data_IF_592604518977
#
_entry.id   IF_592604518977
#
_cell.length_a   1.000
_cell.length_b   1.000
_cell.length_c   1.000
_cell.angle_alpha   90.00
_cell.angle_beta   90.00
_cell.angle_gamma   90.00
#
_symmetry.space_group_name_H-M   'P 1'
#
loop_
_entity.id
_entity.type
_entity.pdbx_description
1 polymer ?
#
# COMPACT_ATOMS: atom_id res chain seq x y z
N UNK A 1 -4.83 6.30 -48.65
CA UNK A 1 -4.62 6.32 -50.01
C UNK A 1 -5.09 6.85 -51.62
N UNK A 2 -4.87 7.57 -52.17
CA UNK A 2 -5.32 7.78 -53.77
C UNK A 2 -5.74 6.36 -54.14
N UNK A 3 -6.57 5.78 -55.00
CA UNK A 3 -6.62 4.94 -55.66
C UNK A 3 -5.79 4.84 -56.95
N UNK A 4 -5.65 4.33 -57.07
CA UNK A 4 -4.16 4.14 -58.66
C UNK A 4 -5.57 4.03 -59.95
N UNK A 5 -5.92 5.11 -60.12
CA UNK A 5 -7.28 5.07 -61.28
C UNK A 5 -6.98 4.08 -62.37
N UNK A 6 -7.44 2.90 -62.51
CA UNK A 6 -7.52 2.02 -63.98
C UNK A 6 -7.35 3.00 -65.26
N UNK A 7 -6.82 2.95 -65.62
CA UNK A 7 -6.51 3.65 -67.07
C UNK A 7 -7.18 2.66 -67.67
N UNK A 8 -8.59 2.86 -67.79
CA UNK A 8 -9.29 2.05 -68.88
C UNK A 8 -8.90 1.95 -70.67
N UNK A 9 -8.21 3.42 -70.63
CA UNK A 9 -8.16 3.53 -72.28
C UNK A 9 -6.90 2.23 -72.40
N UNK A 10 -5.55 2.32 -71.30
CA UNK A 10 -4.64 1.44 -71.63
C UNK A 10 -4.97 -0.04 -71.67
N UNK A 11 -5.68 -0.29 -70.87
CA UNK A 11 -6.09 -1.57 -70.80
C UNK A 11 -7.12 -2.27 -72.08
N UNK A 12 -8.09 -1.27 -72.47
CA UNK A 12 -8.28 -1.90 -73.93
C UNK A 12 -7.62 -1.89 -74.96
N UNK A 13 -6.74 -1.36 -75.15
CA UNK A 13 -5.08 -1.64 -75.83
C UNK A 13 -4.79 -2.27 -75.69
N UNK A 14 -4.32 -3.11 -74.32
CA UNK A 14 -4.06 -4.38 -74.20
C UNK A 14 -4.80 -5.56 -74.48
N UNK A 15 -6.18 -5.76 -74.51
CA UNK A 15 -6.96 -6.43 -74.71
C UNK A 15 -7.32 -6.89 -76.51
N UNK A 16 -7.25 -5.33 -76.72
CA UNK A 16 -7.10 -5.05 -78.39
C UNK A 16 -6.05 -6.23 -79.31
N UNK A 17 -4.67 -5.97 -78.23
CA UNK A 17 -3.35 -6.29 -78.64
C UNK A 17 -3.57 -7.85 -78.73
N UNK A 18 -4.42 -8.36 -76.96
CA UNK A 18 -4.57 -10.01 -77.10
C UNK A 18 -5.41 -10.59 -78.60
N UNK A 19 -6.28 -9.91 -79.02
CA UNK A 19 -6.84 -10.42 -80.00
C UNK A 19 -8.36 -10.09 -79.70
N UNK A 20 -8.65 -9.42 -78.74
CA UNK A 20 -10.44 -9.26 -78.47
C UNK A 20 -10.62 -7.97 -79.22
N UNK A 21 -11.61 -7.98 -80.11
CA UNK A 21 -12.55 -6.96 -80.65
C UNK A 21 -12.90 -5.91 -80.22
N UNK A 22 -12.27 -4.78 -80.63
CA UNK A 22 -12.14 -3.44 -79.77
C UNK A 22 -14.04 -3.27 -79.30
N UNK A 23 -15.06 -3.02 -79.04
CA UNK A 23 -16.21 -3.16 -79.02
C UNK A 23 -16.36 -4.44 -77.21
N UNK A 24 -15.83 -5.25 -77.74
CA UNK A 24 -15.72 -6.76 -76.30
C UNK A 24 -13.97 -6.04 -75.43
N UNK A 25 -13.70 -5.28 -75.80
CA UNK A 25 -12.47 -5.24 -75.16
C UNK A 25 -12.88 -4.00 -74.02
N UNK A 26 -13.91 -2.91 -74.32
CA UNK A 26 -14.58 -1.44 -73.79
C UNK A 26 -15.96 -2.43 -73.15
N UNK A 27 -16.23 -3.37 -73.21
CA UNK A 27 -17.48 -3.64 -72.51
C UNK A 27 -16.61 -4.86 -71.31
N UNK A 28 -15.78 -5.25 -71.93
CA UNK A 28 -14.94 -5.91 -70.04
C UNK A 28 -14.60 -5.08 -69.77
N UNK A 29 -14.08 -3.93 -69.94
CA UNK A 29 -13.27 -3.16 -68.85
C UNK A 29 -13.97 -2.16 -68.18
N UNK A 30 -15.14 -1.62 -68.81
CA UNK A 30 -16.71 -1.21 -68.37
C UNK A 30 -17.21 -1.29 -67.71
N UNK A 31 -17.08 -3.41 -67.40
CA UNK A 31 -17.52 -3.89 -66.67
C UNK A 31 -17.01 -4.07 -64.88
N UNK A 32 -15.38 -4.35 -65.23
CA UNK A 32 -14.73 -4.30 -64.78
C UNK A 32 -14.36 -3.12 -63.56
N UNK A 33 -14.55 -1.68 -64.42
CA UNK A 33 -14.50 -0.88 -63.64
C UNK A 33 -15.88 -0.11 -62.91
N UNK A 34 -16.70 -0.48 -63.60
CA UNK A 34 -17.72 -0.08 -62.78
C UNK A 34 -18.43 -1.59 -61.46
N UNK A 35 -17.29 -2.52 -61.49
CA UNK A 35 -17.56 -3.74 -60.68
C UNK A 35 -17.43 -2.87 -59.25
N UNK A 36 -18.42 -3.36 -58.46
CA UNK A 36 -18.36 -2.55 -57.04
C UNK A 36 -17.34 -3.10 -56.18
N UNK A 37 -16.25 -4.48 -56.53
CA UNK A 37 -15.27 -5.14 -55.89
C UNK A 37 -14.70 -4.16 -55.69
N UNK A 38 -14.24 -3.54 -56.33
CA UNK A 38 -13.00 -2.32 -55.76
C UNK A 38 -13.53 -1.14 -55.09
N UNK A 39 -14.42 -0.92 -54.65
CA UNK A 39 -15.05 0.29 -53.98
C UNK A 39 -15.21 -0.65 -52.57
N UNK A 40 -15.92 -2.13 -52.25
CA UNK A 40 -15.92 -3.15 -51.23
C UNK A 40 -14.42 -3.44 -50.64
N UNK A 41 -13.69 -3.30 -51.79
CA UNK A 41 -12.04 -4.19 -50.99
C UNK A 41 -11.77 -2.67 -50.10
N UNK A 42 -11.65 -1.32 -50.85
CA UNK A 42 -11.34 -0.14 -50.19
C UNK A 42 -12.24 0.04 -49.24
N UNK A 43 -13.29 -0.34 -48.64
CA UNK A 43 -14.06 0.38 -47.84
C UNK A 43 -14.12 -0.92 -46.52
N UNK A 44 -13.56 -2.24 -46.36
CA UNK A 44 -13.14 -3.34 -45.93
C UNK A 44 -11.43 -2.71 -45.24
N UNK A 45 -10.63 -2.19 -46.60
CA UNK A 45 -9.53 -1.84 -45.70
C UNK A 45 -9.45 -0.59 -44.69
N UNK A 46 -10.31 0.23 -45.21
CA UNK A 46 -10.29 0.92 -44.40
C UNK A 46 -10.94 0.90 -42.93
N UNK A 47 -11.76 0.16 -42.98
CA UNK A 47 -12.37 -0.35 -41.98
C UNK A 47 -11.31 -1.29 -41.03
N UNK A 48 -10.51 -2.14 -41.71
CA UNK A 48 -9.47 -2.91 -40.99
C UNK A 48 -8.26 -1.87 -40.19
N UNK A 49 -7.82 -0.63 -41.09
CA UNK A 49 -7.33 0.20 -40.51
C UNK A 49 -7.43 0.39 -39.21
N UNK A 50 -8.73 1.54 -39.19
CA UNK A 50 -9.51 1.74 -38.40
C UNK A 50 -9.39 0.51 -37.23
N UNK A 51 -10.06 -0.47 -36.79
CA UNK A 51 -10.09 -1.53 -35.98
C UNK A 51 -8.98 -1.45 -35.46
N UNK A 52 -7.32 -1.51 -36.53
CA UNK A 52 -5.93 -1.55 -35.90
C UNK A 52 -5.57 -0.51 -35.37
N UNK A 53 -6.12 0.59 -36.00
CA UNK A 53 -5.88 1.98 -34.94
C UNK A 53 -6.34 1.74 -33.10
N UNK A 54 -7.70 1.07 -33.24
CA UNK A 54 -8.43 0.98 -32.37
C UNK A 54 -7.65 0.01 -30.82
N UNK A 55 -7.04 -1.31 -31.57
CA UNK A 55 -6.51 -2.19 -31.24
C UNK A 55 -5.13 -1.64 -30.54
N UNK A 56 -4.50 -1.04 -31.41
CA UNK A 56 -3.44 -0.16 -30.68
C UNK A 56 -3.44 0.49 -29.46
N UNK A 57 -4.43 1.24 -29.57
CA UNK A 57 -4.81 2.26 -28.59
C UNK A 57 -5.12 1.74 -27.33
N UNK A 58 -6.21 0.22 -27.50
CA UNK A 58 -6.57 -0.57 -26.22
C UNK A 58 -5.34 -1.04 -25.88
N UNK A 59 -4.30 -1.67 -26.73
CA UNK A 59 -3.21 -2.11 -26.10
C UNK A 59 -2.41 -1.60 -25.50
N UNK A 60 -2.05 0.09 -25.98
CA UNK A 60 -0.89 0.97 -25.53
C UNK A 60 -1.75 1.17 -23.90
N UNK A 61 -2.87 1.21 -23.00
CA UNK A 61 -3.40 1.02 -21.88
C UNK A 61 -3.75 -0.04 -21.14
N UNK A 62 -3.22 -1.19 -21.60
CA UNK A 62 -3.22 -2.26 -20.66
C UNK A 62 -1.96 -2.57 -20.05
N UNK A 63 -2.21 -2.98 -18.57
CA UNK A 63 -1.05 -3.18 -17.98
C UNK A 63 -0.42 -4.82 -18.57
N UNK A 64 0.92 -4.77 -18.23
CA UNK A 64 1.73 -5.57 -19.02
C UNK A 64 2.01 -6.95 -17.74
N UNK A 65 2.76 -7.83 -17.88
CA UNK A 65 3.07 -8.77 -17.28
C UNK A 65 4.08 -8.09 -16.26
N UNK A 66 4.81 -7.31 -17.03
CA UNK A 66 6.05 -6.68 -16.00
C UNK A 66 5.48 -5.77 -14.52
N UNK A 67 4.18 -4.80 -15.29
CA UNK A 67 3.83 -4.34 -14.28
C UNK A 67 3.33 -4.68 -13.55
N UNK A 68 2.81 -6.21 -13.71
CA UNK A 68 2.05 -6.47 -12.33
C UNK A 68 3.07 -7.57 -11.73
N UNK A 69 4.14 -7.68 -12.66
CA UNK A 69 5.64 -8.17 -11.27
C UNK A 69 5.69 -7.65 -10.62
N UNK A 70 6.20 -6.24 -10.66
CA UNK A 70 6.45 -5.18 -10.56
C UNK A 70 5.43 -4.74 -8.77
N UNK A 71 4.28 -4.95 -9.40
CA UNK A 71 3.51 -4.86 -8.44
C UNK A 71 3.43 -5.97 -7.19
N UNK A 72 3.51 -6.86 -7.73
CA UNK A 72 3.53 -8.10 -6.47
C UNK A 72 4.97 -8.12 -5.79
N UNK A 73 5.98 -7.78 -6.05
CA UNK A 73 7.64 -7.63 -5.63
C UNK A 73 7.17 -6.34 -4.70
N UNK A 74 6.61 -4.98 -4.82
CA UNK A 74 6.66 -3.59 -4.17
C UNK A 74 5.82 -3.94 -3.17
N UNK A 75 4.18 -4.92 -3.27
CA UNK A 75 3.25 -5.58 -2.52
C UNK A 75 3.95 -6.29 -1.09
N UNK A 76 5.32 -7.26 -1.69
CA UNK A 76 5.57 -7.85 -0.87
C UNK A 76 6.58 -7.52 0.00
N UNK A 77 7.69 -6.75 -0.78
CA UNK A 77 8.45 -5.94 0.02
C UNK A 77 8.14 -5.45 0.97
N UNK A 78 6.61 -4.13 0.75
CA UNK A 78 5.86 -3.32 1.63
C UNK A 78 4.93 -4.21 2.83
N UNK A 79 4.81 -5.46 2.91
CA UNK A 79 4.48 -6.41 3.85
C UNK A 79 5.45 -6.75 4.39
N UNK A 80 6.69 -7.01 3.87
CA UNK A 80 7.69 -7.69 4.82
C UNK A 80 8.71 -6.47 5.54
N UNK A 81 8.14 -5.54 4.79
CA UNK A 81 8.68 -4.02 5.95
C UNK A 81 7.53 -3.67 7.06
N UNK A 82 6.17 -4.14 7.07
CA UNK A 82 5.37 -4.06 8.01
C UNK A 82 5.46 -5.00 8.99
N UNK A 83 5.70 -6.12 8.59
CA UNK A 83 6.14 -7.20 9.42
C UNK A 83 7.38 -7.37 10.54
N UNK A 84 8.24 -6.48 9.75
CA UNK A 84 9.50 -6.00 10.46
C UNK A 84 9.54 -5.20 11.29
N UNK A 85 8.73 -3.64 11.19
CA UNK A 85 8.45 -2.34 11.82
C UNK A 85 7.48 -3.06 12.73
N UNK A 86 6.27 -4.46 12.80
CA UNK A 86 5.47 -4.23 14.31
C UNK A 86 6.39 -5.77 14.57
N UNK A 87 7.43 -6.13 14.15
CA UNK A 87 7.96 -7.27 15.17
C UNK A 87 9.31 -6.07 15.96
N UNK A 88 9.55 -5.21 15.70
CA UNK A 88 10.79 -4.09 16.87
C UNK A 88 9.74 -3.47 17.98
N UNK A 89 8.54 -2.93 16.85
CA UNK A 89 7.55 -2.21 17.95
C UNK A 89 7.39 -2.50 19.23
N UNK A 90 6.74 -3.98 18.83
CA UNK A 90 6.35 -4.94 20.01
C UNK A 90 7.76 -5.68 20.93
N UNK A 91 9.12 -5.97 20.27
CA UNK A 91 10.40 -5.62 21.03
C UNK A 91 10.40 -4.35 22.16
N UNK A 92 10.07 -3.33 21.64
CA UNK A 92 10.27 -1.95 22.17
C UNK A 92 9.64 -2.07 23.19
N UNK A 93 8.24 -1.87 23.46
CA UNK A 93 6.62 -1.89 24.04
C UNK A 93 7.03 -3.00 24.98
N UNK A 94 7.67 -4.39 24.98
CA UNK A 94 7.92 -5.37 25.73
C UNK A 94 9.01 -5.14 26.97
N UNK A 95 9.76 -4.77 26.47
CA UNK A 95 11.38 -4.01 27.02
C UNK A 95 10.80 -2.66 27.65
N UNK A 96 9.86 -1.50 27.34
CA UNK A 96 9.87 -0.29 28.01
C UNK A 96 8.50 -0.46 28.96
N UNK A 97 7.93 -1.75 28.99
CA UNK A 97 6.65 -2.39 30.30
C UNK A 97 7.63 -2.74 31.04
N UNK A 98 8.60 -3.61 30.83
CA UNK A 98 9.48 -4.44 31.90
C UNK A 98 10.20 -3.84 32.50
N UNK A 99 10.85 -2.42 32.39
CA UNK A 99 11.64 -1.44 32.71
C UNK A 99 10.66 -0.67 33.79
N UNK A 100 9.48 -0.10 33.10
CA UNK A 100 8.61 0.94 33.74
C UNK A 100 8.07 -0.27 35.24
N UNK A 101 7.73 -1.61 35.31
CA UNK A 101 7.47 -2.65 36.05
C UNK A 101 9.06 -2.72 37.43
N UNK A 102 10.02 -2.86 36.86
CA UNK A 102 11.00 -2.81 37.39
C UNK A 102 11.57 -1.39 38.36
N UNK A 103 11.15 -0.41 37.49
CA UNK A 103 11.35 0.96 38.26
C UNK A 103 10.48 0.89 39.53
N UNK A 104 9.26 1.02 39.40
CA UNK A 104 7.98 0.89 40.32
C UNK A 104 8.04 0.01 41.01
N UNK A 105 8.49 -1.34 41.07
CA UNK A 105 9.15 -2.39 41.81
C UNK A 105 10.12 -1.69 43.13
N UNK A 106 10.12 -1.02 42.64
CA UNK A 106 12.14 -0.49 43.58
C UNK A 106 11.49 0.45 44.26
N UNK A 107 10.69 1.64 43.48
CA UNK A 107 9.98 2.68 43.92
C UNK A 107 9.36 2.39 45.13
N UNK A 108 8.44 1.81 45.30
CA UNK A 108 6.91 0.93 46.16
C UNK A 108 8.19 0.64 47.12
N UNK A 109 9.15 -0.35 46.86
CA UNK A 109 9.78 -0.44 47.89
C UNK A 109 10.70 0.19 48.76
N UNK A 110 11.41 1.62 48.03
CA UNK A 110 11.80 2.53 49.07
C UNK A 110 11.10 3.38 49.57
N UNK A 111 9.48 3.22 49.59
CA UNK A 111 8.43 3.88 49.57
C UNK A 111 8.13 3.15 51.12
N UNK A 112 8.09 1.78 51.24
CA UNK A 112 7.71 1.00 52.20
C UNK A 112 8.75 1.07 53.16
N UNK A 113 10.23 0.90 52.76
CA UNK A 113 10.77 0.78 53.62
C UNK A 113 10.97 2.49 54.90
N UNK A 114 11.04 3.48 53.63
CA UNK A 114 10.54 4.70 54.12
C UNK A 114 9.19 5.12 55.57
N UNK A 115 8.45 4.24 54.60
CA UNK A 115 6.94 4.32 56.00
C UNK A 115 7.61 3.10 57.14
N UNK A 116 8.42 2.14 57.04
CA UNK A 116 8.81 1.97 58.14
C UNK A 116 9.35 2.03 59.38
N UNK A 117 10.33 3.05 58.77
CA UNK A 117 11.61 3.73 59.14
C UNK A 117 10.57 5.23 59.85
N UNK A 118 9.72 5.22 59.47
CA UNK A 118 8.84 6.67 60.03
C UNK A 118 7.97 6.08 61.34
N UNK A 119 7.53 5.30 61.05
CA UNK A 119 6.90 4.36 61.89
C UNK A 119 7.71 3.83 63.18
N UNK A 120 8.46 3.40 62.72
CA UNK A 120 9.73 2.98 64.27
C UNK A 120 9.94 4.24 64.20
N UNK A 121 10.29 5.48 63.77
CA UNK A 121 10.47 6.13 64.62
C UNK A 121 9.72 7.26 65.86
N UNK A 122 8.36 7.14 64.96
CA UNK A 122 7.17 7.81 65.87
C UNK A 122 6.56 6.56 67.05
N UNK A 123 6.98 5.84 67.01
CA UNK A 123 6.88 4.37 67.80
C UNK A 123 8.33 4.34 69.03
N UNK A 124 9.20 4.98 68.42
CA UNK A 124 10.31 5.30 69.86
C UNK A 124 9.84 6.59 70.19
N UNK A 125 9.53 7.85 69.88
CA UNK A 125 8.88 8.56 70.48
C UNK A 125 8.02 8.89 71.25
N UNK A 126 7.08 8.14 71.52
CA UNK A 126 5.88 7.91 71.48
C UNK A 126 6.44 6.49 73.20
N UNK A 127 7.10 5.96 72.88
CA UNK A 127 7.35 5.43 74.32
C UNK A 127 8.47 6.34 74.98
N UNK A 128 9.13 7.37 74.39
CA UNK A 128 9.76 8.07 75.40
C UNK A 128 9.05 8.91 76.16
N UNK A 129 8.08 9.60 75.74
CA UNK A 129 7.00 9.78 76.15
C UNK A 129 6.11 9.41 77.01
N UNK A 130 5.78 8.20 76.89
CA UNK A 130 5.55 7.42 77.80
C UNK A 130 5.87 7.29 79.28
N UNK A 131 7.12 6.78 78.88
CA UNK A 131 8.12 6.86 80.09
C UNK A 131 8.72 8.13 81.39
N UNK A 132 8.35 8.88 79.78
CA UNK A 132 8.54 10.52 80.71
C UNK A 132 7.58 10.86 81.49
N UNK A 133 6.16 10.59 81.20
CA UNK A 133 4.80 10.72 81.67
C UNK A 133 4.62 9.44 82.62
N UNK A 134 5.05 8.52 83.18
CA UNK A 134 5.02 7.68 84.51
C UNK A 134 6.26 8.33 85.31
N UNK A 135 7.28 8.42 84.68
CA UNK A 135 8.62 9.12 85.54
C UNK A 135 8.00 10.30 86.54
N UNK A 136 6.97 11.11 85.58
CA UNK A 136 6.60 12.74 86.18
C UNK A 136 5.29 11.81 87.51
N UNK A 137 4.24 11.33 86.95
CA UNK A 137 3.33 10.41 87.89
C UNK A 137 3.84 9.99 89.23
N UNK A 138 5.06 8.89 88.84
CA UNK A 138 5.51 8.08 90.17
C UNK A 138 6.07 9.25 90.86
N UNK A 139 7.03 10.90 90.53
CA UNK A 139 7.57 11.64 91.37
C UNK A 139 6.57 12.14 91.95
N UNK A 140 4.95 12.51 91.63
CA UNK A 140 3.92 13.24 92.13
C UNK A 140 3.35 12.44 92.89
N UNK A 141 3.29 10.98 92.84
CA UNK A 141 2.60 9.97 93.71
C UNK A 141 3.76 10.04 95.01
N UNK A 142 4.84 9.78 95.24
CA UNK A 142 5.80 10.47 96.02
C UNK A 142 5.73 11.62 96.70
N UNK A 143 5.74 12.52 96.07
CA UNK A 143 5.03 14.00 96.88
C UNK A 143 4.17 13.98 97.51
N UNK A 144 3.37 13.25 97.18
CA UNK A 144 1.86 13.11 97.99
C UNK A 144 1.52 12.34 98.78
N UNK A 145 2.48 12.00 99.09
CA UNK A 145 2.76 10.66 100.25
C UNK A 145 1.98 9.48 99.95
N UNK A 146 1.30 8.99 99.11
CA UNK A 146 0.91 7.90 98.45
C UNK A 146 1.61 6.80 97.88
N UNK A 147 3.03 6.62 97.59
CA UNK A 147 3.71 5.85 97.94
C UNK A 147 4.34 5.13 98.65
#
# INVERSE_FOLDING_TARGET
>A
MPQPALDTHAEVRKLKQAGCPEEQAAAMVDLVSRAPVNAQIANSLNRLEAKVDSIEANMAGMATKADLDRLRAETKAGLDRLRAETKSDLKLLRAETKAGLALLRTETKADIETLRADTTEMNMSTQVSIEALRASMTRMLWIQGLA
#
